data_IF_947335992934
#
_entry.id   IF_947335992934
#
_cell.length_a   1.000
_cell.length_b   1.000
_cell.length_c   1.000
_cell.angle_alpha   90.00
_cell.angle_beta   90.00
_cell.angle_gamma   90.00
#
_symmetry.space_group_name_H-M   'P 1'
#
loop_
_entity.id
_entity.type
_entity.pdbx_description
1 polymer ?
#
# COMPACT_ATOMS: atom_id res chain seq x y z
N UNK A 1 -11.50 7.02 -16.12
CA UNK A 1 -12.10 6.83 -15.20
C UNK A 1 -12.13 6.13 -13.46
N UNK A 2 -12.24 7.06 -12.54
CA UNK A 2 -12.33 6.53 -11.30
C UNK A 2 -13.56 6.10 -11.10
N UNK A 3 -13.89 4.80 -10.62
CA UNK A 3 -15.60 4.41 -9.97
C UNK A 3 -15.45 3.07 -8.70
N UNK A 4 -16.53 3.02 -8.46
CA UNK A 4 -16.39 2.43 -7.09
C UNK A 4 -16.01 3.30 -6.04
N UNK A 5 -16.75 4.31 -5.40
CA UNK A 5 -16.09 5.25 -4.48
C UNK A 5 -16.25 5.19 -3.36
N UNK A 6 -17.07 3.52 -2.49
CA UNK A 6 -17.66 2.77 -1.58
C UNK A 6 -16.97 2.99 -0.30
N UNK A 7 -15.36 2.97 -0.08
CA UNK A 7 -14.34 3.02 0.58
C UNK A 7 -13.72 4.33 0.33
N UNK A 8 -14.21 5.21 -0.41
CA UNK A 8 -13.70 6.62 -0.38
C UNK A 8 -13.35 7.69 1.01
N UNK A 9 -12.00 7.57 1.76
CA UNK A 9 -12.20 8.53 2.68
C UNK A 9 -11.07 9.71 3.14
N UNK A 10 -10.95 9.91 3.76
CA UNK A 10 -9.78 11.34 4.58
C UNK A 10 -8.52 9.99 4.98
N UNK A 11 -7.78 10.60 4.74
CA UNK A 11 -6.44 9.72 4.94
C UNK A 11 -5.06 10.31 4.24
N UNK A 12 -3.61 9.32 4.63
CA UNK A 12 -2.61 9.90 4.03
C UNK A 12 -2.62 8.88 2.34
N UNK A 13 -2.40 10.39 1.00
CA UNK A 13 -2.62 9.98 0.05
C UNK A 13 -1.92 9.03 -0.39
N UNK A 14 -0.62 8.49 -0.22
CA UNK A 14 0.53 7.50 -0.38
C UNK A 14 -0.76 5.81 -0.40
N UNK A 15 -1.43 6.12 0.63
CA UNK A 15 -2.37 4.75 0.85
C UNK A 15 -3.01 4.82 -0.24
N UNK A 16 -3.72 5.67 -1.05
CA UNK A 16 -4.62 5.25 -2.50
C UNK A 16 -3.47 4.89 -3.83
N UNK A 17 -2.41 5.06 -3.66
CA UNK A 17 -1.33 4.86 -4.97
C UNK A 17 -0.84 3.21 -4.46
N UNK A 18 0.01 3.75 -3.00
CA UNK A 18 0.44 2.57 -2.71
C UNK A 18 -0.89 0.55 -2.95
N UNK A 19 -1.95 0.82 -2.75
CA UNK A 19 -3.34 -0.11 -2.83
C UNK A 19 -3.51 0.09 -4.60
N UNK A 20 -3.33 1.18 -4.62
CA UNK A 20 -3.75 0.73 -6.55
C UNK A 20 -2.53 -0.20 -7.04
N UNK A 21 -0.63 0.32 -6.92
CA UNK A 21 0.45 0.12 -7.33
C UNK A 21 0.53 -1.75 -6.69
N UNK A 22 0.33 -2.06 -5.27
CA UNK A 22 0.45 -3.40 -4.49
C UNK A 22 -0.63 -4.13 -5.00
N UNK A 23 -1.93 -3.70 -4.76
CA UNK A 23 -2.68 -4.45 -5.13
C UNK A 23 -3.76 -4.49 -6.39
N UNK A 24 -3.47 -3.89 -7.58
CA UNK A 24 -3.97 -4.29 -8.60
C UNK A 24 -2.89 -3.87 -9.91
N UNK A 25 -1.39 -3.99 -9.83
CA UNK A 25 -0.14 -4.07 -10.91
C UNK A 25 0.18 -5.53 -10.47
N UNK A 26 0.49 -6.37 -11.79
CA UNK A 26 1.06 -7.57 -11.32
C UNK A 26 2.64 -7.58 -11.18
N UNK A 27 3.62 -8.23 -10.44
CA UNK A 27 4.97 -8.14 -10.06
C UNK A 27 5.09 -7.34 -11.32
N UNK A 28 5.89 -8.26 -12.16
CA UNK A 28 6.08 -8.54 -13.57
C UNK A 28 5.94 -6.99 -14.34
N UNK A 29 4.79 -6.09 -13.74
CA UNK A 29 4.74 -4.59 -14.55
C UNK A 29 5.20 -3.63 -13.86
N UNK A 30 5.46 -4.10 -12.26
CA UNK A 30 5.77 -2.78 -12.02
C UNK A 30 7.36 -2.94 -10.74
N UNK A 31 8.00 -4.30 -10.90
CA UNK A 31 9.24 -4.71 -10.37
C UNK A 31 10.46 -3.68 -10.89
N UNK A 32 10.92 -2.94 -10.39
CA UNK A 32 12.17 -2.04 -10.06
C UNK A 32 11.70 -0.61 -10.99
N UNK A 33 10.27 -0.43 -11.08
CA UNK A 33 9.76 0.59 -11.71
C UNK A 33 9.27 1.90 -10.82
N UNK A 34 8.87 1.02 -9.25
CA UNK A 34 7.93 2.01 -8.64
C UNK A 34 8.56 3.18 -7.98
N UNK A 35 9.78 3.26 -8.31
CA UNK A 35 11.15 4.30 -8.15
C UNK A 35 10.15 5.63 -8.93
N UNK A 36 10.38 5.21 -10.22
CA UNK A 36 9.84 6.18 -10.88
C UNK A 36 8.33 6.62 -10.64
N UNK A 37 7.61 5.86 -11.02
CA UNK A 37 6.14 5.71 -10.26
C UNK A 37 6.13 7.07 -8.86
N UNK A 38 7.24 6.82 -7.57
CA UNK A 38 6.91 7.66 -6.58
C UNK A 38 7.71 9.03 -6.93
N UNK A 39 8.51 9.30 -8.35
CA UNK A 39 9.01 10.18 -8.93
C UNK A 39 8.12 11.43 -9.15
N UNK A 40 6.87 9.84 -10.12
CA UNK A 40 6.27 10.73 -11.13
C UNK A 40 4.93 11.57 -10.17
N UNK A 41 4.62 10.47 -8.68
CA UNK A 41 3.45 11.54 -8.52
C UNK A 41 3.83 12.87 -7.58
N UNK A 42 5.13 12.84 -6.84
CA UNK A 42 5.63 13.53 -6.15
C UNK A 42 6.05 14.91 -6.89
N UNK A 43 6.44 14.29 -7.96
CA UNK A 43 6.59 15.99 -9.09
C UNK A 43 5.26 16.53 -9.36
N UNK A 44 3.98 15.71 -9.57
CA UNK A 44 2.39 16.64 -10.01
C UNK A 44 1.86 16.68 -8.41
N UNK A 45 2.15 16.42 -6.97
CA UNK A 45 1.99 17.15 -6.06
C UNK A 45 2.49 18.21 -5.82
N UNK A 46 3.85 18.33 -6.17
CA UNK A 46 4.48 19.57 -5.97
C UNK A 46 3.84 20.82 -7.57
N UNK A 47 3.45 20.36 -9.02
CA UNK A 47 3.15 21.13 -9.75
C UNK A 47 1.55 21.36 -9.35
N UNK A 48 1.19 20.52 -8.11
CA UNK A 48 -0.52 21.10 -7.72
C UNK A 48 -0.26 22.17 -6.51
N UNK A 49 0.84 22.52 -6.39
CA UNK A 49 1.02 23.11 -4.77
C UNK A 49 0.97 22.83 -3.68
N UNK A 50 1.55 21.39 -3.79
CA UNK A 50 1.90 21.02 -2.20
C UNK A 50 3.40 21.40 -2.10
N UNK A 51 3.75 21.87 -0.71
CA UNK A 51 4.66 22.68 -0.18
C UNK A 51 5.04 21.67 0.80
N UNK A 52 6.43 21.83 1.21
CA UNK A 52 7.06 21.02 2.06
C UNK A 52 7.15 19.72 2.55
N UNK A 53 6.80 19.43 1.14
CA UNK A 53 6.70 17.45 1.13
C UNK A 53 8.09 17.26 0.41
N UNK A 54 9.05 16.36 0.77
CA UNK A 54 10.31 16.16 0.04
C UNK A 54 10.04 14.62 -0.45
N UNK A 55 10.87 14.89 -1.38
CA UNK A 55 10.66 13.08 -1.98
C UNK A 55 11.41 12.20 -1.39
N UNK A 56 12.01 12.21 0.18
CA UNK A 56 12.15 11.58 1.08
C UNK A 56 11.07 11.33 1.95
N UNK A 57 10.13 12.23 2.42
CA UNK A 57 8.83 11.95 3.09
C UNK A 57 8.29 11.03 2.04
N UNK A 58 7.72 11.72 0.71
CA UNK A 58 7.14 10.53 -0.15
C UNK A 58 7.73 8.62 -0.20
N UNK A 59 8.90 9.26 -0.01
CA UNK A 59 9.29 7.39 -0.23
C UNK A 59 9.05 6.98 1.44
N UNK A 60 8.58 7.51 2.41
CA UNK A 60 8.62 7.23 3.60
C UNK A 60 7.36 6.95 4.28
N UNK A 61 6.27 7.89 3.65
CA UNK A 61 4.90 7.38 3.56
C UNK A 61 4.27 6.35 2.65
N UNK A 62 5.09 5.92 1.11
CA UNK A 62 5.48 4.98 0.46
C UNK A 62 5.63 3.63 1.26
N UNK A 63 6.52 3.25 1.99
CA UNK A 63 6.77 2.58 2.82
C UNK A 63 5.74 2.34 3.63
N UNK A 64 4.91 3.22 4.36
CA UNK A 64 3.83 2.91 5.65
C UNK A 64 2.62 2.30 4.92
N UNK A 65 2.20 3.18 4.13
CA UNK A 65 1.15 3.02 3.27
C UNK A 65 1.34 1.41 2.27
N UNK A 66 2.36 1.07 2.10
CA UNK A 66 1.98 -0.29 2.15
C UNK A 66 2.19 -1.12 2.58
N UNK A 67 2.84 -1.01 4.04
CA UNK A 67 2.45 -2.21 5.88
C UNK A 67 1.17 -1.63 5.80
N UNK A 68 0.33 -0.58 5.72
CA UNK A 68 -1.03 -0.11 5.63
C UNK A 68 -1.98 -1.64 4.70
N UNK A 69 -1.63 -1.41 3.51
CA UNK A 69 -2.18 -1.72 2.57
C UNK A 69 -2.05 -3.77 2.75
N UNK A 70 -0.83 -4.03 3.25
CA UNK A 70 -0.67 -5.97 3.74
C UNK A 70 -1.90 -5.63 4.68
N UNK A 71 -1.92 -5.04 5.85
CA UNK A 71 -3.05 -5.22 7.16
C UNK A 71 -4.22 -5.02 6.42
N UNK A 72 -4.45 -4.03 5.33
CA UNK A 72 -5.79 -3.69 5.35
C UNK A 72 -6.64 -5.69 4.52
N UNK A 73 -5.38 -6.28 3.56
CA UNK A 73 -5.96 -7.81 3.53
C UNK A 73 -6.17 -8.77 4.28
N UNK A 74 -5.49 -8.63 5.65
CA UNK A 74 -5.88 -9.88 6.78
C UNK A 74 -7.04 -9.14 7.05
N UNK A 75 -7.11 -7.71 7.30
CA UNK A 75 -8.21 -7.41 8.00
C UNK A 75 -10.24 -7.90 7.23
N UNK A 76 -9.86 -7.79 6.08
CA UNK A 76 -10.40 -7.99 4.78
C UNK A 76 -10.86 -9.68 4.97
N UNK A 77 -9.84 -10.69 4.61
CA UNK A 77 -10.01 -11.94 4.97
C UNK A 77 -10.48 -11.91 6.79
N UNK A 78 -10.68 -11.00 7.44
CA UNK A 78 -11.10 -11.68 8.41
C UNK A 78 -12.57 -11.61 8.37
N UNK A 79 -13.16 -10.46 7.63
CA UNK A 79 -14.75 -10.90 7.26
C UNK A 79 -14.88 -11.97 6.12
N UNK A 80 -14.22 -12.31 5.43
CA UNK A 80 -14.31 -13.26 4.28
C UNK A 80 -14.20 -14.86 5.00
N UNK A 81 -13.92 -15.19 6.10
CA UNK A 81 -13.21 -16.37 7.03
C UNK A 81 -14.63 -16.99 7.46
N UNK A 82 -15.84 -16.27 6.71
CA UNK A 82 -16.95 -17.63 7.23
C UNK A 82 -17.56 -18.45 6.18
N UNK A 83 -18.22 -19.54 6.37
CA UNK A 83 -18.40 -20.38 5.86
C UNK A 83 -19.00 -20.43 4.84
N UNK A 84 -20.21 -18.81 4.75
CA UNK A 84 -20.97 -18.61 3.63
C UNK A 84 -19.84 -17.98 2.67
N UNK A 85 -18.82 -17.87 2.84
CA UNK A 85 -17.77 -16.95 1.72
C UNK A 85 -17.90 -18.26 0.45
N UNK A 86 -18.09 -17.58 -0.67
CA UNK A 86 -17.35 -18.76 -1.49
C UNK A 86 -16.19 -18.80 -2.04
N UNK A 87 -15.53 -20.07 -2.28
CA UNK A 87 -14.09 -20.28 -3.12
C UNK A 87 -13.71 -19.06 -3.32
N UNK A 88 -14.36 -18.00 -4.51
CA UNK A 88 -13.83 -17.38 -5.51
C UNK A 88 -13.43 -15.76 -4.65
N UNK A 89 -14.23 -16.05 -3.50
CA UNK A 89 -13.87 -14.74 -2.82
C UNK A 89 -12.45 -15.07 -1.94
N UNK A 90 -12.51 -16.41 -1.34
CA UNK A 90 -11.47 -16.72 -0.86
C UNK A 90 -10.21 -16.38 -1.53
N UNK A 91 -9.57 -16.99 -2.64
CA UNK A 91 -8.45 -17.36 -3.30
C UNK A 91 -8.77 -15.79 -3.97
N UNK A 92 -9.21 -14.79 -3.91
CA UNK A 92 -9.24 -13.14 -4.27
C UNK A 92 -8.40 -12.86 -2.78
N UNK A 93 -9.18 -13.07 -1.98
CA UNK A 93 -8.57 -12.24 -0.28
C UNK A 93 -7.17 -12.52 -0.66
N UNK A 94 -6.91 -14.18 -0.38
CA UNK A 94 -5.35 -14.70 -0.45
C UNK A 94 -4.27 -14.26 -1.83
N UNK A 95 -4.83 -14.19 -2.65
CA UNK A 95 -4.18 -13.55 -3.56
C UNK A 95 -4.10 -11.85 -3.60
N UNK A 96 -4.67 -10.85 -2.60
CA UNK A 96 -4.43 -9.62 -2.43
C UNK A 96 -3.68 -9.64 -1.32
N UNK A 97 -3.60 -10.24 -0.70
CA UNK A 97 -2.40 -10.11 0.92
C UNK A 97 -1.12 -10.57 0.10
N UNK A 98 -1.06 -11.51 -0.94
CA UNK A 98 -0.06 -11.96 -1.31
C UNK A 98 0.60 -10.84 -2.12
N UNK A 99 -0.27 -9.98 -2.89
CA UNK A 99 0.01 -9.09 -4.09
C UNK A 99 0.47 -7.87 -3.11
N UNK A 100 -0.11 -7.20 -2.29
CA UNK A 100 0.18 -6.44 -1.34
C UNK A 100 1.67 -6.58 -0.13
N UNK A 101 1.61 -7.92 -0.07
CA UNK A 101 3.03 -8.54 1.27
C UNK A 101 4.42 -8.64 0.09
N UNK A 102 4.33 -8.61 -1.41
CA UNK A 102 5.08 -8.51 -2.45
C UNK A 102 5.74 -7.30 -2.19
N UNK A 103 4.32 -6.11 -2.71
CA UNK A 103 4.83 -4.63 -2.49
C UNK A 103 5.76 -4.51 -1.67
N UNK A 104 5.15 -4.77 -0.26
CA UNK A 104 5.80 -3.98 0.73
C UNK A 104 7.08 -4.81 0.62
N UNK A 105 7.38 -6.05 0.54
CA UNK A 105 8.95 -6.60 -0.02
C UNK A 105 9.75 -5.38 -0.82
N UNK A 106 9.04 -5.74 -2.04
CA UNK A 106 9.69 -4.62 -2.82
C UNK A 106 10.20 -3.39 -2.71
N UNK A 107 9.62 -2.68 -2.05
CA UNK A 107 10.00 -1.11 -1.25
C UNK A 107 10.87 -1.51 0.14
N UNK A 108 11.07 -2.32 0.74
CA UNK A 108 11.62 -2.85 2.04
C UNK A 108 10.98 -1.60 3.11
N UNK A 109 9.92 -2.18 2.92
CA UNK A 109 9.40 -0.90 3.65
C UNK A 109 8.83 -1.42 5.62
N UNK A 110 9.15 -2.15 5.60
CA UNK A 110 10.24 -2.25 7.43
C UNK A 110 10.79 -0.85 7.84
N UNK A 111 11.43 -0.55 6.65
CA UNK A 111 12.37 0.89 7.15
C UNK A 111 11.72 1.96 7.28
N UNK A 112 10.44 2.22 7.23
CA UNK A 112 9.83 2.98 7.70
C UNK A 112 9.14 2.83 9.04
N UNK A 113 9.46 1.85 9.71
CA UNK A 113 8.90 1.66 11.12
C UNK A 113 10.37 1.98 12.16
N UNK A 114 9.78 2.57 13.16
CA UNK A 114 11.11 2.24 14.24
C UNK A 114 11.59 1.03 14.72
N UNK A 115 12.63 1.11 15.03
CA UNK A 115 13.35 -0.01 15.44
C UNK A 115 12.96 -0.87 16.64
N UNK A 116 12.69 -2.27 16.67
CA UNK A 116 11.82 -2.67 17.37
C UNK A 116 12.49 -2.76 18.76
N UNK A 117 13.58 -2.42 19.39
CA UNK A 117 14.17 -1.87 20.34
C UNK A 117 13.18 -0.92 21.02
N UNK A 118 12.64 -0.29 20.39
CA UNK A 118 11.82 1.19 20.83
C UNK A 118 10.44 0.54 21.77
N UNK A 119 10.21 -0.96 21.18
CA UNK A 119 8.89 -1.99 21.75
C UNK A 119 10.02 -2.88 23.16
N UNK A 120 10.96 -3.05 22.98
CA UNK A 120 11.62 -3.83 23.99
C UNK A 120 12.00 -3.48 25.44
N UNK A 121 11.01 -1.92 25.85
CA UNK A 121 11.48 -1.55 26.92
C UNK A 121 10.69 -2.48 28.45
N UNK A 122 11.24 -2.76 29.07
CA UNK A 122 11.06 -3.92 30.51
C UNK A 122 9.74 -3.32 31.12
#
# INVERSE_FOLDING_TARGET
MILDWSWAARGHAAVDVAFLVGGSTPVAQRFGRYVDFVQAWHAVLIANGVENYSLDDAWYDWRLAALRCMTAGDAMHGFASSDAASTRVALFMDDAIQRHAAFALELEAWRALPDASVFAAP
#
